data_IF_968510732247
#
_entry.id   IF_968510732247
#
_cell.length_a   1.000
_cell.length_b   1.000
_cell.length_c   1.000
_cell.angle_alpha   90.00
_cell.angle_beta   90.00
_cell.angle_gamma   90.00
#
_symmetry.space_group_name_H-M   'P 1'
#
loop_
_entity.id
_entity.type
_entity.pdbx_description
1 polymer ?
#
# COMPACT_ATOMS: atom_id res chain seq x y z
N UNK A 1 16.89 -36.01 -37.61
CA UNK A 1 16.59 -35.95 -35.86
C UNK A 1 17.96 -34.58 -35.66
N UNK A 2 16.96 -33.24 -35.67
CA UNK A 2 17.09 -32.47 -35.29
C UNK A 2 18.37 -32.13 -33.96
N UNK A 3 18.82 -31.08 -33.84
CA UNK A 3 19.19 -29.89 -32.98
C UNK A 3 20.12 -29.56 -32.86
N UNK A 4 20.06 -28.15 -33.84
CA UNK A 4 20.84 -26.72 -33.86
C UNK A 4 20.66 -25.67 -33.02
N UNK A 5 21.90 -25.65 -31.98
CA UNK A 5 21.92 -24.64 -31.23
C UNK A 5 22.83 -23.39 -32.17
N UNK A 6 22.03 -22.47 -32.50
CA UNK A 6 22.76 -20.94 -32.49
C UNK A 6 22.07 -19.63 -31.64
N UNK A 7 23.67 -19.73 -31.28
CA UNK A 7 24.53 -18.33 -30.50
C UNK A 7 24.51 -17.38 -31.79
N UNK A 8 23.81 -16.00 -31.81
CA UNK A 8 24.43 -15.39 -32.38
C UNK A 8 24.61 -13.79 -31.11
N UNK A 9 26.02 -13.25 -30.98
CA UNK A 9 26.14 -12.03 -30.18
C UNK A 9 26.67 -10.86 -30.98
N UNK A 10 26.94 -9.81 -30.33
CA UNK A 10 26.90 -8.59 -30.82
C UNK A 10 26.51 -7.69 -30.87
N UNK A 11 26.41 -6.27 -30.86
CA UNK A 11 27.32 -5.42 -30.09
C UNK A 11 27.37 -4.14 -29.34
N UNK A 12 27.67 -3.56 -29.11
CA UNK A 12 28.14 -2.50 -27.71
C UNK A 12 28.29 -1.26 -28.72
N UNK A 13 27.73 0.47 -29.00
CA UNK A 13 28.10 1.14 -29.00
C UNK A 13 27.02 2.69 -28.62
N UNK A 14 28.29 3.08 -27.36
CA UNK A 14 28.24 3.82 -27.14
C UNK A 14 28.17 5.58 -27.52
N UNK A 15 27.50 6.24 -25.96
CA UNK A 15 27.95 7.68 -25.65
C UNK A 15 27.65 8.52 -27.05
N UNK A 16 26.77 9.73 -27.22
CA UNK A 16 26.59 10.99 -27.39
C UNK A 16 26.01 12.06 -27.20
N UNK A 17 26.11 12.78 -26.12
CA UNK A 17 25.33 13.85 -25.61
C UNK A 17 25.59 15.33 -27.46
N UNK A 18 24.10 15.55 -27.10
CA UNK A 18 24.13 17.42 -27.32
C UNK A 18 22.96 17.88 -28.23
N UNK A 19 22.01 18.37 -27.97
CA UNK A 19 21.57 19.80 -28.66
C UNK A 19 21.09 20.02 -29.88
N UNK A 20 19.91 19.75 -30.11
CA UNK A 20 19.67 20.70 -30.68
C UNK A 20 17.70 20.90 -30.37
N UNK A 21 17.78 22.29 -30.07
CA UNK A 21 16.54 22.53 -30.43
C UNK A 21 15.69 23.05 -31.92
N UNK A 22 14.60 22.26 -31.91
CA UNK A 22 14.07 23.22 -32.95
C UNK A 22 12.19 23.27 -33.02
N UNK A 23 12.27 24.02 -33.45
CA UNK A 23 10.20 24.43 -33.15
C UNK A 23 10.13 23.52 -34.61
N UNK A 24 9.15 22.72 -34.12
CA UNK A 24 8.32 22.30 -35.37
C UNK A 24 7.08 22.35 -34.93
N UNK A 25 6.07 23.60 -35.20
CA UNK A 25 4.61 23.34 -35.02
C UNK A 25 4.02 21.80 -36.24
N UNK A 26 3.02 21.36 -35.72
CA UNK A 26 2.24 20.13 -36.84
C UNK A 26 1.50 20.02 -35.53
N UNK A 27 0.54 20.35 -36.04
CA UNK A 27 -1.13 20.19 -35.57
C UNK A 27 -1.59 18.51 -35.89
N UNK A 28 -1.29 17.68 -34.40
CA UNK A 28 -2.16 16.70 -34.25
C UNK A 28 -3.42 16.68 -33.75
N UNK A 29 -4.55 16.83 -33.86
CA UNK A 29 -6.06 16.74 -33.15
C UNK A 29 -6.05 16.80 -31.54
N UNK A 30 -7.35 17.84 -31.30
CA UNK A 30 -7.69 18.43 -30.21
C UNK A 30 -8.81 18.35 -30.09
N UNK A 31 -9.15 17.01 -30.03
CA UNK A 31 -10.64 16.43 -30.51
C UNK A 31 -11.18 14.70 -29.25
N UNK A 32 -11.14 14.99 -28.29
CA UNK A 32 -11.69 14.02 -27.43
C UNK A 32 -12.46 14.63 -26.01
N UNK A 33 -12.95 15.84 -26.24
CA UNK A 33 -13.75 16.24 -25.72
C UNK A 33 -15.31 15.14 -25.66
N UNK A 34 -15.52 14.49 -24.59
CA UNK A 34 -16.36 13.10 -24.18
C UNK A 34 -17.51 14.31 -24.11
N UNK A 35 -18.49 14.42 -24.81
CA UNK A 35 -19.76 14.61 -24.46
C UNK A 35 -20.34 13.37 -24.32
N UNK A 36 -21.20 12.97 -23.45
CA UNK A 36 -22.14 11.85 -23.39
C UNK A 36 -23.26 12.26 -24.37
N UNK A 37 -22.66 11.80 -25.70
CA UNK A 37 -23.34 11.55 -26.98
C UNK A 37 -23.12 9.76 -27.02
N UNK A 38 -24.92 9.26 -27.27
CA UNK A 38 -25.02 8.34 -27.62
C UNK A 38 -24.49 8.10 -28.36
N UNK A 39 -23.22 7.14 -28.68
CA UNK A 39 -22.40 6.95 -30.41
C UNK A 39 -23.22 5.55 -30.65
N UNK A 40 -24.47 6.03 -31.91
CA UNK A 40 -25.19 4.85 -32.76
C UNK A 40 -24.69 5.01 -33.97
N UNK A 41 -23.18 3.61 -33.50
CA UNK A 41 -22.43 2.72 -34.49
C UNK A 41 -22.68 1.65 -34.39
N UNK A 42 -23.55 0.78 -34.94
CA UNK A 42 -24.25 -0.71 -34.56
C UNK A 42 -22.71 -1.63 -34.83
N UNK A 43 -22.07 -1.26 -34.08
CA UNK A 43 -21.03 -3.06 -33.88
C UNK A 43 -22.13 -3.77 -32.84
N UNK A 44 -22.28 -4.89 -32.82
CA UNK A 44 -22.50 -6.01 -31.92
C UNK A 44 -22.16 -5.21 -30.58
N UNK A 45 -22.91 -5.06 -29.61
CA UNK A 45 -22.71 -4.72 -28.27
C UNK A 45 -21.66 -5.67 -27.82
N UNK A 46 -20.30 -5.53 -27.23
CA UNK A 46 -19.49 -6.27 -26.76
C UNK A 46 -20.18 -6.89 -25.57
N UNK A 47 -20.38 -8.51 -25.48
CA UNK A 47 -20.85 -9.45 -24.48
C UNK A 47 -19.53 -9.35 -23.72
N UNK A 48 -20.01 -9.06 -21.99
CA UNK A 48 -18.69 -9.73 -21.24
C UNK A 48 -19.56 -11.30 -20.94
N UNK A 49 -18.77 -12.13 -20.60
CA UNK A 49 -19.07 -13.53 -20.13
C UNK A 49 -19.58 -13.36 -18.74
N UNK A 50 -20.36 -14.79 -18.48
CA UNK A 50 -20.59 -15.27 -17.41
C UNK A 50 -20.24 -14.99 -15.98
N UNK A 51 -18.80 -15.19 -16.19
CA UNK A 51 -18.06 -15.26 -15.33
C UNK A 51 -17.20 -13.91 -14.69
N UNK A 52 -16.86 -13.78 -15.87
CA UNK A 52 -16.58 -11.49 -15.70
C UNK A 52 -18.07 -10.91 -15.30
N UNK A 53 -19.11 -11.03 -15.41
CA UNK A 53 -20.14 -10.82 -14.73
C UNK A 53 -19.98 -11.07 -13.71
N UNK A 54 -20.06 -12.24 -12.99
CA UNK A 54 -20.10 -12.85 -11.35
C UNK A 54 -18.98 -12.12 -10.63
N UNK A 55 -17.71 -11.64 -11.76
CA UNK A 55 -16.37 -10.97 -10.72
C UNK A 55 -16.82 -9.72 -10.55
N UNK A 56 -17.51 -9.05 -11.69
CA UNK A 56 -17.78 -7.39 -11.69
C UNK A 56 -19.44 -7.55 -10.45
N UNK A 57 -20.50 -8.17 -10.65
CA UNK A 57 -21.30 -8.11 -9.59
C UNK A 57 -20.50 -8.48 -7.86
N UNK A 58 -19.75 -9.25 -8.19
CA UNK A 58 -18.45 -9.38 -6.61
C UNK A 58 -18.02 -8.64 -6.17
N UNK A 59 -17.55 -7.74 -6.89
CA UNK A 59 -16.85 -6.50 -6.78
C UNK A 59 -17.53 -5.25 -6.56
N UNK A 60 -19.26 -5.30 -7.40
CA UNK A 60 -20.29 -4.46 -6.84
C UNK A 60 -20.59 -4.23 -5.83
N UNK A 61 -21.33 -5.43 -5.38
CA UNK A 61 -21.67 -5.80 -3.59
C UNK A 61 -20.79 -5.92 -2.80
N UNK A 62 -19.64 -5.83 -2.81
CA UNK A 62 -18.33 -5.69 -1.97
C UNK A 62 -18.20 -4.18 -1.71
N UNK A 63 -18.25 -3.06 -2.35
CA UNK A 63 -18.55 -2.13 -2.12
C UNK A 63 -20.26 -1.76 -1.33
N UNK A 64 -21.10 -1.87 -1.74
CA UNK A 64 -22.10 -1.97 -1.12
C UNK A 64 -22.46 -2.47 0.57
N UNK A 65 -21.75 -1.89 1.29
CA UNK A 65 -21.77 -2.06 2.59
C UNK A 65 -23.15 -2.08 3.56
N UNK A 66 -23.88 -1.39 3.49
CA UNK A 66 -25.31 -0.86 3.79
C UNK A 66 -26.20 -1.53 2.96
N UNK A 67 -26.03 -2.31 1.68
CA UNK A 67 -27.04 -4.03 1.03
C UNK A 67 -28.13 -2.83 0.50
N UNK A 68 -28.16 -1.71 0.25
CA UNK A 68 -28.69 -0.74 -0.53
C UNK A 68 -29.25 -1.25 -2.48
N UNK A 69 -28.12 -1.83 -2.84
CA UNK A 69 -28.14 -1.94 -3.85
C UNK A 69 -27.48 -0.91 -4.72
N UNK A 70 -26.78 0.39 -4.31
CA UNK A 70 -26.51 1.56 -4.23
C UNK A 70 -25.01 2.06 -3.73
N UNK A 71 -24.38 2.04 -4.59
CA UNK A 71 -22.62 2.36 -4.48
C UNK A 71 -22.18 3.90 -4.13
N UNK A 72 -21.71 4.40 -3.50
CA UNK A 72 -21.49 6.11 -3.77
C UNK A 72 -19.95 6.03 -4.58
N UNK A 73 -19.80 7.38 -4.88
CA UNK A 73 -18.54 7.78 -5.92
C UNK A 73 -17.67 7.49 -4.62
N UNK A 74 -17.71 7.90 -3.89
CA UNK A 74 -16.64 8.00 -2.72
C UNK A 74 -16.33 6.51 -2.33
N UNK A 75 -17.43 5.44 -2.09
CA UNK A 75 -16.82 4.15 -1.62
C UNK A 75 -16.03 3.06 -2.82
N UNK A 76 -16.38 3.77 -4.26
CA UNK A 76 -15.84 3.26 -5.86
C UNK A 76 -14.22 4.13 -5.70
N UNK A 77 -14.01 5.30 -5.82
CA UNK A 77 -12.63 5.88 -5.55
C UNK A 77 -11.93 5.39 -4.36
N UNK A 78 -12.35 5.06 -3.04
CA UNK A 78 -11.90 4.53 -2.01
C UNK A 78 -11.23 3.08 -2.36
N UNK A 79 -12.45 2.38 -2.72
CA UNK A 79 -12.14 0.82 -3.31
C UNK A 79 -11.38 1.00 -4.17
N UNK A 80 -11.08 1.57 -5.75
CA UNK A 80 -10.08 1.42 -6.35
C UNK A 80 -8.86 1.34 -6.62
N UNK A 81 -8.04 0.45 -6.83
CA UNK A 81 -6.59 0.53 -6.82
C UNK A 81 -6.02 0.93 -7.98
N UNK A 82 -5.84 2.18 -8.37
CA UNK A 82 -5.23 2.81 -9.49
C UNK A 82 -4.14 2.33 -9.52
N UNK A 83 -3.17 1.60 -9.04
CA UNK A 83 -1.99 0.99 -9.21
C UNK A 83 -2.37 0.17 -10.07
N UNK A 84 -3.05 -0.57 -10.02
CA UNK A 84 -3.43 -2.43 -10.88
C UNK A 84 -3.75 -2.07 -11.96
N UNK A 85 -4.45 -0.70 -12.59
CA UNK A 85 -4.79 -0.51 -13.91
C UNK A 85 -4.01 -0.73 -14.92
N UNK A 86 -4.25 -1.01 -15.91
CA UNK A 86 -3.17 -1.64 -16.71
C UNK A 86 -2.33 -1.19 -17.69
N UNK A 87 -3.07 0.14 -17.54
CA UNK A 87 -2.04 1.63 -18.15
C UNK A 87 -0.63 1.76 -17.79
N UNK A 88 -0.82 2.28 -16.24
CA UNK A 88 -0.67 2.51 -15.31
C UNK A 88 0.55 1.34 -15.31
N UNK A 89 0.58 0.07 -14.71
CA UNK A 89 1.35 -1.01 -15.05
C UNK A 89 2.78 -1.27 -15.98
N UNK A 90 1.90 -0.72 -17.02
CA UNK A 90 2.92 -0.76 -18.38
C UNK A 90 3.53 0.54 -18.55
N UNK A 91 3.30 1.93 -17.18
CA UNK A 91 3.59 2.98 -17.38
C UNK A 91 3.41 4.14 -18.79
N UNK A 92 2.09 3.76 -19.26
CA UNK A 92 1.35 5.10 -19.58
C UNK A 92 1.11 5.69 -18.95
N UNK A 93 0.66 5.33 -17.93
CA UNK A 93 -0.68 6.43 -16.86
C UNK A 93 -0.02 6.47 -15.69
N UNK A 94 0.10 7.69 -15.09
CA UNK A 94 0.01 7.68 -13.79
C UNK A 94 -1.10 7.36 -12.68
N UNK A 95 -0.75 6.51 -11.61
CA UNK A 95 -1.88 6.31 -10.28
C UNK A 95 -2.98 7.41 -10.46
N UNK A 96 -2.46 8.41 -10.22
CA UNK A 96 -3.39 9.59 -10.01
C UNK A 96 -4.19 10.43 -11.24
N UNK A 97 -3.67 9.76 -12.53
CA UNK A 97 -4.46 10.10 -13.35
C UNK A 97 -5.67 8.90 -13.62
N UNK A 98 -5.03 7.92 -13.28
CA UNK A 98 -6.13 6.67 -13.16
C UNK A 98 -7.26 6.71 -12.77
N UNK A 99 -7.03 7.32 -11.52
CA UNK A 99 -8.23 7.77 -10.02
C UNK A 99 -8.99 9.14 -10.79
N UNK A 100 -8.17 9.74 -11.56
CA UNK A 100 -9.22 11.35 -11.84
C UNK A 100 -10.08 10.67 -12.92
N UNK A 101 -9.39 9.88 -13.93
CA UNK A 101 -10.33 9.16 -15.05
C UNK A 101 -11.62 8.24 -14.90
N UNK A 102 -11.14 7.90 -13.61
CA UNK A 102 -12.66 6.67 -12.85
C UNK A 102 -13.81 7.77 -12.54
N UNK A 103 -12.75 8.71 -11.74
CA UNK A 103 -13.84 9.99 -11.15
C UNK A 103 -14.71 10.58 -12.15
N UNK A 104 -14.23 10.88 -12.55
CA UNK A 104 -14.40 11.58 -14.52
C UNK A 104 -15.77 11.02 -14.71
N UNK A 105 -15.42 9.35 -15.13
CA UNK A 105 -16.43 8.91 -15.54
C UNK A 105 -17.74 8.62 -14.92
N UNK A 106 -17.47 8.40 -13.77
CA UNK A 106 -18.25 8.11 -12.21
C UNK A 106 -19.02 9.04 -12.13
N UNK A 107 -18.36 10.53 -12.21
CA UNK A 107 -18.91 11.91 -11.44
C UNK A 107 -20.41 12.36 -12.20
N UNK A 108 -20.40 11.85 -13.58
CA UNK A 108 -21.51 12.31 -14.76
C UNK A 108 -23.16 11.20 -14.00
N UNK A 109 -23.00 9.58 -14.05
CA UNK A 109 -23.63 8.82 -13.40
C UNK A 109 -24.21 9.78 -11.52
N UNK A 110 -23.28 9.66 -11.04
CA UNK A 110 -23.60 10.09 -9.67
C UNK A 110 -24.75 11.39 -9.89
N UNK A 111 -23.98 12.03 -10.31
CA UNK A 111 -24.72 13.65 -10.47
C UNK A 111 -26.55 12.92 -11.11
N UNK A 112 -25.93 12.07 -11.66
CA UNK A 112 -27.92 11.45 -12.42
C UNK A 112 -28.61 11.04 -11.33
N UNK A 113 -27.75 10.13 -10.65
CA UNK A 113 -28.45 9.17 -9.05
C UNK A 113 -27.89 9.99 -7.75
N UNK A 114 -27.87 11.16 -7.68
CA UNK A 114 -28.34 11.89 -6.16
C UNK A 114 -26.61 11.01 -5.62
N UNK A 115 -25.58 10.75 -6.39
CA UNK A 115 -24.23 11.00 -5.39
C UNK A 115 -24.04 9.07 -5.51
N UNK A 116 -25.01 8.32 -6.17
CA UNK A 116 -24.89 6.62 -6.31
C UNK A 116 -24.47 6.49 -7.70
N UNK A 117 -24.32 5.37 -7.92
CA UNK A 117 -23.55 4.42 -8.98
C UNK A 117 -24.45 3.38 -8.96
N UNK A 118 -25.47 3.15 -10.14
CA UNK A 118 -26.25 1.63 -9.90
C UNK A 118 -24.73 0.97 -11.20
N UNK A 119 -25.60 -0.26 -10.42
CA UNK A 119 -24.83 -1.83 -11.28
C UNK A 119 -24.80 -1.96 -12.51
N UNK A 120 -25.96 -1.16 -13.32
CA UNK A 120 -26.11 -1.20 -15.02
C UNK A 120 -24.49 -0.25 -15.42
N UNK A 121 -24.05 0.81 -15.08
CA UNK A 121 -23.33 1.59 -14.97
C UNK A 121 -22.13 1.64 -14.55
N UNK A 122 -21.93 0.74 -13.51
CA UNK A 122 -20.82 0.21 -13.31
C UNK A 122 -20.20 -1.39 -14.22
N UNK A 123 -21.39 -1.62 -14.26
CA UNK A 123 -21.11 -3.08 -15.57
C UNK A 123 -20.87 -2.04 -16.78
N UNK A 124 -21.49 -0.86 -17.64
CA UNK A 124 -20.83 -0.05 -18.92
C UNK A 124 -19.57 0.12 -18.68
N UNK A 125 -19.06 0.47 -17.48
CA UNK A 125 -17.56 0.98 -17.01
C UNK A 125 -16.57 -0.41 -17.63
N UNK A 126 -17.25 -2.22 -17.53
CA UNK A 126 -16.49 -3.14 -17.48
C UNK A 126 -16.52 -3.21 -19.27
N UNK A 127 -18.04 -2.76 -19.54
CA UNK A 127 -17.59 -3.25 -20.86
C UNK A 127 -17.18 -2.54 -22.02
N UNK A 128 -16.87 -1.32 -21.27
CA UNK A 128 -16.04 -0.12 -22.33
C UNK A 128 -14.23 -0.86 -22.24
N UNK A 129 -13.66 -1.50 -20.72
CA UNK A 129 -12.05 -2.13 -20.60
C UNK A 129 -11.79 -3.18 -21.96
N UNK A 130 -13.68 -4.14 -21.85
CA UNK A 130 -13.31 -5.45 -22.43
C UNK A 130 -13.27 -4.63 -24.17
N UNK A 131 -13.37 -3.51 -24.42
CA UNK A 131 -13.46 -3.04 -26.00
C UNK A 131 -12.18 -2.56 -26.37
N UNK A 132 -11.63 -1.86 -25.20
CA UNK A 132 -10.43 -1.38 -25.06
C UNK A 132 -9.19 -2.56 -25.01
N UNK A 133 -9.59 -3.40 -24.23
CA UNK A 133 -8.69 -5.00 -24.47
C UNK A 133 -8.78 -5.84 -25.97
N UNK A 134 -10.07 -5.41 -26.36
CA UNK A 134 -9.90 -6.26 -27.77
C UNK A 134 -9.71 -5.39 -29.33
N UNK A 135 -9.87 -4.01 -28.38
CA UNK A 135 -9.10 -3.01 -30.07
C UNK A 135 -7.35 -2.99 -30.38
N UNK A 136 -7.27 -3.15 -28.70
CA UNK A 136 -5.29 -3.04 -28.44
C UNK A 136 -5.01 -5.14 -28.92
N UNK A 137 -5.98 -5.46 -28.72
CA UNK A 137 -5.41 -7.35 -29.46
C UNK A 137 -4.87 -7.88 -28.89
N UNK A 138 -5.65 -7.95 -27.17
CA UNK A 138 -4.78 -9.19 -26.41
C UNK A 138 -5.01 -10.37 -26.86
N UNK A 139 -4.07 -11.21 -26.30
CA UNK A 139 -3.79 -12.44 -26.89
C UNK A 139 -5.15 -12.94 -25.98
N UNK A 140 -5.53 -12.96 -24.58
CA UNK A 140 -6.59 -13.73 -23.89
C UNK A 140 -7.53 -12.31 -23.58
N UNK A 141 -7.98 -11.97 -24.08
CA UNK A 141 -9.38 -11.22 -23.31
C UNK A 141 -9.69 -11.67 -22.10
N UNK A 142 -10.02 -12.58 -22.47
CA UNK A 142 -10.70 -12.94 -20.94
C UNK A 142 -10.42 -13.40 -19.35
N UNK A 143 -9.12 -13.90 -19.78
CA UNK A 143 -7.89 -13.87 -18.20
C UNK A 143 -7.35 -12.55 -18.26
N UNK A 144 -7.47 -11.65 -19.25
CA UNK A 144 -7.16 -10.16 -18.99
C UNK A 144 -8.15 -9.66 -18.20
N UNK A 145 -8.73 -9.33 -18.23
CA UNK A 145 -10.58 -8.83 -17.82
C UNK A 145 -10.60 -9.12 -16.25
N UNK A 146 -10.31 -10.54 -16.67
CA UNK A 146 -10.29 -11.14 -14.94
C UNK A 146 -9.19 -10.99 -14.25
N UNK A 147 -8.29 -11.20 -14.60
CA UNK A 147 -7.23 -10.47 -13.32
C UNK A 147 -7.04 -8.87 -13.25
N UNK A 148 -7.38 -7.95 -14.19
CA UNK A 148 -7.98 -6.60 -14.31
C UNK A 148 -8.73 -6.66 -13.43
N UNK A 149 -9.92 -6.60 -13.19
CA UNK A 149 -10.90 -6.65 -11.92
C UNK A 149 -10.86 -7.23 -10.73
N UNK A 150 -9.93 -8.86 -11.00
CA UNK A 150 -9.71 -9.00 -9.70
C UNK A 150 -8.88 -7.90 -8.80
N UNK A 151 -7.49 -7.73 -9.93
CA UNK A 151 -6.73 -6.05 -9.32
C UNK A 151 -7.14 -4.85 -9.09
N UNK A 152 -8.10 -4.63 -9.79
CA UNK A 152 -8.58 -2.97 -9.83
C UNK A 152 -9.17 -3.05 -8.33
N UNK A 153 -10.38 -3.97 -8.22
CA UNK A 153 -11.52 -3.99 -7.53
C UNK A 153 -10.88 -4.52 -6.05
N UNK A 154 -9.70 -5.11 -5.63
CA UNK A 154 -9.01 -6.09 -4.59
C UNK A 154 -9.82 -7.57 -4.53
N UNK A 155 -10.35 -7.79 -5.65
CA UNK A 155 -11.10 -9.04 -5.16
C UNK A 155 -10.32 -10.36 -4.85
N UNK A 156 -10.67 -11.12 -3.72
CA UNK A 156 -9.44 -12.11 -3.36
C UNK A 156 -8.65 -11.66 -2.36
N UNK A 157 -8.20 -10.47 -2.41
CA UNK A 157 -7.21 -10.13 -0.79
C UNK A 157 -7.65 -9.88 0.32
N UNK A 158 -8.95 -10.41 0.10
CA UNK A 158 -9.29 -10.24 2.12
C UNK A 158 -8.70 -10.96 3.12
N UNK A 159 -7.92 -10.42 3.94
CA UNK A 159 -6.68 -10.97 4.98
C UNK A 159 -7.88 -11.82 5.74
N UNK A 160 -7.66 -12.98 6.03
CA UNK A 160 -8.87 -14.18 7.01
C UNK A 160 -7.53 -14.08 8.03
N UNK A 161 -8.47 -14.31 9.26
CA UNK A 161 -9.97 -15.08 9.02
C UNK A 161 -10.65 -13.40 9.68
N UNK A 162 -10.17 -12.20 8.96
CA UNK A 162 -10.75 -10.98 9.61
C UNK A 162 -11.92 -10.67 8.47
N UNK A 163 -11.63 -10.67 7.26
CA UNK A 163 -12.00 -10.43 6.22
C UNK A 163 -11.89 -8.73 5.74
N UNK A 164 -10.89 -8.45 6.58
CA UNK A 164 -10.01 -6.88 6.42
C UNK A 164 -9.54 -6.72 5.08
N UNK A 165 -9.90 -5.91 4.58
CA UNK A 165 -9.17 -5.64 3.07
C UNK A 165 -8.15 -4.36 3.10
N UNK A 166 -7.09 -5.48 2.55
CA UNK A 166 -5.79 -3.99 2.93
C UNK A 166 -5.97 -2.97 2.06
N UNK A 167 -4.75 -2.27 1.99
CA UNK A 167 -5.00 -0.68 1.66
C UNK A 167 -3.77 -0.93 0.61
N UNK A 168 -3.24 -1.99 0.93
CA UNK A 168 -1.46 -2.27 -0.47
C UNK A 168 -1.76 -3.78 -0.41
N UNK A 169 -1.07 -4.52 -1.30
CA UNK A 169 -0.95 -5.66 -1.64
C UNK A 169 -0.36 -6.35 -0.46
N UNK A 170 -1.25 -7.60 0.08
CA UNK A 170 0.18 -8.03 1.18
C UNK A 170 1.13 -8.51 1.35
N UNK A 171 1.38 -8.92 -0.10
CA UNK A 171 2.69 -9.24 -0.07
C UNK A 171 4.02 -8.21 -0.29
N UNK A 172 3.22 -6.82 -0.23
CA UNK A 172 3.85 -5.81 -0.57
C UNK A 172 4.40 -5.22 0.77
N UNK A 173 5.71 -5.40 1.20
CA UNK A 173 5.99 -4.38 2.89
C UNK A 173 5.57 -3.06 2.99
N UNK A 174 5.34 -2.64 4.41
CA UNK A 174 4.60 -1.90 4.26
C UNK A 174 5.42 -0.34 3.97
N UNK A 175 5.06 0.96 3.21
CA UNK A 175 6.23 1.83 3.19
C UNK A 175 5.70 3.00 3.42
N UNK A 176 6.59 4.23 3.32
CA UNK A 176 6.03 6.01 3.66
C UNK A 176 5.46 6.12 5.15
N UNK A 177 3.93 6.58 5.41
CA UNK A 177 3.36 6.31 6.58
C UNK A 177 3.41 5.37 6.91
N UNK A 178 2.89 4.16 6.46
CA UNK A 178 2.55 3.27 6.46
C UNK A 178 3.51 2.13 7.22
N UNK A 179 4.65 2.55 7.29
CA UNK A 179 5.87 2.05 7.77
C UNK A 179 6.08 2.70 8.98
N UNK A 180 5.83 3.51 9.73
CA UNK A 180 6.12 4.11 11.03
C UNK A 180 4.47 4.01 11.69
N UNK A 181 3.56 3.87 10.85
CA UNK A 181 1.97 4.03 11.59
C UNK A 181 1.87 2.31 12.00
N UNK A 182 1.47 2.43 13.27
CA UNK A 182 1.18 0.95 14.45
C UNK A 182 -0.03 0.31 13.96
N UNK A 183 0.16 -0.97 13.68
CA UNK A 183 -1.46 -1.56 13.55
C UNK A 183 -1.89 -2.06 14.57
N UNK A 184 -3.04 -2.05 14.31
CA UNK A 184 -4.22 -2.92 15.29
C UNK A 184 -3.88 -4.23 15.30
N UNK A 185 -4.25 -4.65 16.15
CA UNK A 185 -4.11 -6.30 16.67
C UNK A 185 -5.44 -6.66 16.23
N UNK A 186 -6.22 -7.44 15.57
CA UNK A 186 -7.46 -7.67 15.29
C UNK A 186 -8.25 -9.23 15.43
N UNK A 187 -8.94 -9.26 15.91
CA UNK A 187 -9.29 -11.06 15.29
C UNK A 187 -10.88 -11.18 15.75
N UNK A 188 -11.28 -12.28 14.96
CA UNK A 188 -13.00 -12.48 15.23
C UNK A 188 -13.04 -12.92 16.29
N UNK A 189 -14.19 -12.93 17.14
CA UNK A 189 -14.59 -13.41 18.54
C UNK A 189 -16.00 -14.02 18.19
N UNK A 190 -16.57 -14.39 19.05
CA UNK A 190 -18.11 -14.92 19.59
C UNK A 190 -18.17 -14.11 20.51
N UNK A 191 -19.46 -13.10 20.44
CA UNK A 191 -20.19 -12.46 21.57
C UNK A 191 -20.81 -13.18 22.47
N UNK A 192 -21.88 -12.81 23.50
CA UNK A 192 -22.49 -13.79 24.32
C UNK A 192 -23.80 -14.26 23.70
N UNK A 193 -24.21 -13.56 23.08
CA UNK A 193 -25.34 -14.06 21.88
C UNK A 193 -24.76 -15.14 20.96
N UNK A 194 -23.48 -15.64 20.67
CA UNK A 194 -22.81 -15.95 19.72
C UNK A 194 -22.98 -15.63 18.42
N UNK A 195 -22.81 -14.07 18.05
CA UNK A 195 -22.95 -13.47 16.96
C UNK A 195 -21.45 -13.41 17.09
N UNK A 196 -20.53 -13.36 15.96
CA UNK A 196 -19.93 -13.11 15.21
C UNK A 196 -19.11 -11.46 15.56
N UNK A 197 -18.13 -10.83 16.19
CA UNK A 197 -17.73 -9.39 16.66
C UNK A 197 -16.41 -9.57 16.57
N UNK A 198 -16.43 -8.43 15.67
CA UNK A 198 -14.31 -8.15 15.76
C UNK A 198 -14.06 -6.91 16.03
N UNK A 199 -12.95 -8.01 17.23
CA UNK A 199 -12.51 -7.37 18.07
C UNK A 199 -10.99 -7.10 17.96
N UNK A 200 -10.75 -5.99 18.61
CA UNK A 200 -9.41 -5.33 18.41
C UNK A 200 -8.50 -4.76 19.96
N UNK A 201 -7.19 -4.30 19.28
CA UNK A 201 -6.62 -3.73 20.34
C UNK A 201 -5.40 -2.79 19.78
N UNK A 202 -6.06 -1.17 19.77
CA UNK A 202 -5.09 -0.44 18.91
C UNK A 202 -4.06 -0.60 18.55
N UNK A 203 -3.08 0.27 18.04
CA UNK A 203 -1.66 0.58 18.01
C UNK A 203 -1.00 -0.15 18.50
N UNK A 204 -1.08 -1.46 18.77
CA UNK A 204 -0.01 -2.89 19.72
C UNK A 204 0.92 -3.20 18.52
N UNK A 205 0.34 -3.27 17.29
CA UNK A 205 1.55 -4.13 16.30
C UNK A 205 2.52 -3.26 15.24
N UNK A 206 3.78 -3.64 15.19
CA UNK A 206 4.85 -2.76 14.66
C UNK A 206 4.96 -3.19 12.85
N UNK A 207 4.56 -2.60 12.21
CA UNK A 207 4.33 -2.77 10.84
C UNK A 207 5.73 -3.01 10.19
N UNK A 208 6.70 -4.08 10.61
CA UNK A 208 8.08 -4.12 9.75
C UNK A 208 8.10 -5.36 9.45
N UNK A 209 6.99 -6.27 9.00
CA UNK A 209 6.91 -7.11 7.99
C UNK A 209 6.03 -6.70 6.90
N UNK A 210 5.77 -7.70 5.44
CA UNK A 210 4.79 -7.53 4.59
C UNK A 210 3.87 -9.03 5.18
N UNK A 211 2.66 -8.47 5.36
CA UNK A 211 1.59 -9.87 5.46
C UNK A 211 1.29 -10.91 4.87
N UNK A 212 2.00 -10.75 3.36
CA UNK A 212 1.88 -11.77 2.29
C UNK A 212 2.83 -12.60 3.36
N UNK A 213 4.31 -12.61 3.94
CA UNK A 213 5.08 -13.00 4.42
C UNK A 213 4.47 -14.40 5.60
N UNK A 214 3.28 -13.79 5.63
CA UNK A 214 2.39 -14.78 6.67
C UNK A 214 1.59 -15.95 6.49
N UNK A 215 1.42 -16.81 7.15
CA UNK A 215 0.74 -17.24 7.01
C UNK A 215 -1.15 -17.09 6.69
N UNK A 216 -1.75 -17.54 5.44
CA UNK A 216 -3.26 -17.08 5.21
C UNK A 216 -4.21 -16.62 6.64
N UNK A 217 -4.05 -17.70 7.18
CA UNK A 217 -5.23 -17.85 8.91
C UNK A 217 -4.57 -16.45 9.97
N UNK A 218 -3.23 -16.17 9.57
CA UNK A 218 -2.88 -14.99 10.77
C UNK A 218 -2.71 -13.62 10.05
N UNK A 219 -3.34 -13.28 8.56
CA UNK A 219 -2.70 -12.49 7.75
C UNK A 219 -3.38 -11.10 8.30
N UNK A 220 -4.79 -11.65 8.54
CA UNK A 220 -6.01 -10.95 8.98
C UNK A 220 -5.83 -10.14 10.22
N UNK A 221 -5.23 -10.97 11.22
CA UNK A 221 -4.83 -9.93 12.78
C UNK A 221 -4.16 -9.06 12.82
N UNK A 222 -3.40 -8.16 11.65
CA UNK A 222 -3.29 -7.09 11.59
C UNK A 222 -3.69 -6.01 10.71
N UNK A 223 -4.11 -5.32 11.15
CA UNK A 223 -4.95 -3.86 10.39
C UNK A 223 -4.37 -3.05 10.88
N UNK A 224 -4.54 -2.18 9.35
CA UNK A 224 -4.03 -0.66 9.71
C UNK A 224 -5.30 0.08 9.90
N UNK A 225 -5.52 1.34 11.29
CA UNK A 225 -6.20 1.93 11.38
C UNK A 225 -7.44 2.41 9.90
N UNK A 226 -6.69 2.64 9.66
CA UNK A 226 -7.73 3.21 7.91
C UNK A 226 -8.25 2.36 7.00
N UNK A 227 -7.79 0.47 7.26
CA UNK A 227 -8.56 -0.37 6.82
C UNK A 227 -9.71 -0.43 7.40
N UNK A 228 -9.64 -0.25 8.87
CA UNK A 228 -10.61 -0.41 9.47
C UNK A 228 -11.92 0.29 9.95
N UNK A 229 -11.73 1.39 9.49
CA UNK A 229 -12.54 2.64 9.50
C UNK A 229 -13.64 2.94 8.86
N UNK A 230 -14.35 1.39 8.31
CA UNK A 230 -16.14 1.24 8.46
C UNK A 230 -16.31 -0.09 8.96
N UNK A 231 -15.31 -0.67 9.89
CA UNK A 231 -15.38 -1.70 10.44
C UNK A 231 -16.33 -1.60 11.52
N UNK A 232 -16.97 -2.06 12.72
CA UNK A 232 -17.69 -2.34 13.84
C UNK A 232 -16.86 -3.01 14.45
N UNK A 233 -15.15 -2.33 15.12
CA UNK A 233 -14.59 -3.32 16.04
C UNK A 233 -14.80 -3.07 17.21
N UNK A 234 -15.02 -3.61 18.03
CA UNK A 234 -14.74 -3.64 19.38
C UNK A 234 -13.29 -3.53 20.42
N UNK A 235 -13.17 -2.36 20.47
CA UNK A 235 -11.99 -1.95 20.75
C UNK A 235 -12.17 -2.60 22.34
N UNK A 236 -10.79 -3.11 22.86
CA UNK A 236 -10.18 -3.00 23.95
C UNK A 236 -9.52 -2.41 24.57
N UNK A 237 -9.50 -1.81 25.91
CA UNK A 237 -8.44 -1.02 26.20
C UNK A 237 -6.57 -1.57 26.30
N UNK A 238 -6.19 -1.07 26.14
CA UNK A 238 -4.90 -0.90 25.82
C UNK A 238 -4.22 -0.55 27.86
N UNK A 239 -3.35 -1.31 28.15
CA UNK A 239 -2.93 -1.17 29.42
C UNK A 239 -1.29 -0.50 29.38
N UNK A 240 -1.33 0.83 30.52
CA UNK A 240 -0.14 1.30 30.39
C UNK A 240 1.04 0.24 31.14
N UNK A 241 2.09 -0.17 30.04
CA UNK A 241 2.79 -0.75 30.11
C UNK A 241 4.45 -0.19 29.66
N UNK A 242 5.30 -0.07 30.12
CA UNK A 242 6.89 -0.55 29.95
C UNK A 242 6.57 -0.71 28.55
N UNK A 243 7.72 -0.33 27.43
CA UNK A 243 7.64 -0.48 25.73
C UNK A 243 8.92 -1.74 26.19
N UNK A 244 8.30 -2.87 26.35
CA UNK A 244 8.70 -4.39 25.76
C UNK A 244 8.02 -4.58 24.67
N UNK A 245 8.69 -5.51 24.21
CA UNK A 245 8.04 -5.69 22.83
C UNK A 245 7.69 -7.77 22.78
N UNK A 246 6.36 -8.19 22.96
CA UNK A 246 6.59 -9.97 22.62
C UNK A 246 6.61 -10.35 20.98
N UNK A 247 7.05 -11.39 20.97
CA UNK A 247 7.15 -12.35 19.24
C UNK A 247 5.73 -12.46 18.78
N UNK A 248 5.52 -12.59 18.05
CA UNK A 248 4.26 -13.28 17.35
C UNK A 248 4.82 -14.84 16.33
N UNK A 249 4.51 -15.67 17.19
CA UNK A 249 5.15 -17.43 16.95
C UNK A 249 3.99 -18.35 16.35
N UNK A 250 3.80 -18.38 15.56
CA UNK A 250 2.89 -19.67 14.78
C UNK A 250 3.71 -21.26 14.77
N UNK A 251 2.94 -22.15 15.33
CA UNK A 251 3.55 -23.55 14.20
C UNK A 251 3.12 -24.25 13.28
N UNK A 252 4.05 -24.38 12.40
CA UNK A 252 3.80 -24.46 11.09
C UNK A 252 3.43 -25.85 9.96
N UNK A 253 4.50 -26.92 11.31
CA UNK A 253 4.58 -28.00 11.56
C UNK A 253 4.50 -28.46 12.82
N UNK A 254 4.28 -30.12 13.28
CA UNK A 254 4.44 -30.35 14.70
C UNK A 254 5.85 -30.20 14.96
N UNK A 255 6.02 -29.44 16.61
CA UNK A 255 7.22 -29.27 17.17
C UNK A 255 8.07 -27.88 16.19
N UNK A 256 7.55 -27.40 15.42
CA UNK A 256 8.39 -26.61 14.46
C UNK A 256 7.42 -24.91 14.63
N UNK A 257 8.27 -24.06 15.25
CA UNK A 257 7.46 -23.10 15.32
C UNK A 257 8.24 -22.05 14.34
N UNK A 258 7.66 -20.65 13.91
CA UNK A 258 7.93 -19.56 12.77
C UNK A 258 7.55 -18.99 13.69
N UNK A 259 8.17 -17.49 13.44
CA UNK A 259 7.65 -16.22 14.37
C UNK A 259 8.50 -14.95 13.68
N UNK A 260 7.58 -13.47 14.14
CA UNK A 260 7.95 -12.08 14.02
C UNK A 260 8.31 -11.48 15.17
N UNK A 261 9.88 -11.52 15.46
CA UNK A 261 10.18 -11.02 16.29
C UNK A 261 10.06 -9.57 16.78
N UNK A 262 9.86 -9.10 18.09
CA UNK A 262 9.45 -8.11 18.60
C UNK A 262 8.34 -6.96 18.16
N UNK A 263 7.18 -7.74 17.53
CA UNK A 263 6.07 -7.19 17.23
C UNK A 263 4.95 -6.84 17.69
N UNK A 264 4.39 -7.29 18.64
CA UNK A 264 3.47 -7.25 19.47
C UNK A 264 3.70 -6.13 20.82
N UNK A 265 2.94 -5.15 20.99
CA UNK A 265 3.56 -4.37 22.26
C UNK A 265 3.04 -5.15 23.31
N UNK A 266 3.59 -5.10 24.87
CA UNK A 266 3.41 -5.36 26.06
C UNK A 266 2.27 -4.68 26.73
N UNK A 267 1.40 -3.59 26.09
CA UNK A 267 0.33 -3.06 26.49
C UNK A 267 -1.06 -3.75 26.15
N UNK A 268 -0.48 -5.28 24.86
CA UNK A 268 -1.67 -6.15 25.21
C UNK A 268 -2.04 -7.06 26.75
N UNK A 269 -2.65 -6.58 27.22
CA UNK A 269 -2.88 -7.74 28.05
C UNK A 269 -3.32 -9.06 27.31
N UNK A 270 -2.84 -9.86 27.54
CA UNK A 270 -3.13 -11.11 27.27
C UNK A 270 -4.06 -12.16 28.22
N UNK A 271 -3.87 -11.87 29.29
CA UNK A 271 -5.62 -12.42 30.09
C UNK A 271 -6.66 -11.85 29.43
N UNK A 272 -6.95 -10.88 28.31
CA UNK A 272 -7.91 -10.69 27.80
C UNK A 272 -8.16 -11.09 26.51
N UNK A 273 -7.42 -12.02 26.14
CA UNK A 273 -6.89 -12.63 24.76
C UNK A 273 -7.63 -13.80 24.85
N UNK A 274 -8.70 -14.37 23.64
CA UNK A 274 -8.82 -15.55 23.72
C UNK A 274 -7.93 -16.42 23.49
N UNK A 275 -7.98 -17.70 23.90
CA UNK A 275 -6.76 -18.90 24.07
C UNK A 275 -6.51 -18.96 22.60
N UNK A 276 -6.82 -19.32 21.79
CA UNK A 276 -6.72 -19.53 20.27
C UNK A 276 -5.87 -18.45 19.85
N UNK A 277 -6.25 -17.49 20.20
CA UNK A 277 -5.06 -15.99 20.00
C UNK A 277 -3.95 -15.84 20.87
N UNK A 278 -4.20 -15.72 21.77
CA UNK A 278 -3.11 -16.20 23.34
C UNK A 278 -1.90 -17.13 22.74
N UNK A 279 -2.35 -18.03 21.83
CA UNK A 279 -0.97 -18.77 21.75
C UNK A 279 -0.14 -18.31 20.97
N UNK A 280 -0.20 -17.56 19.72
CA UNK A 280 0.66 -17.01 18.87
C UNK A 280 1.24 -15.70 20.00
N UNK A 281 1.03 -15.30 20.89
CA UNK A 281 2.27 -14.12 21.52
C UNK A 281 2.77 -14.12 22.71
N UNK A 282 3.74 -14.45 22.70
CA UNK A 282 4.81 -14.87 23.68
C UNK A 282 6.64 -13.78 23.79
N UNK A 283 6.63 -14.24 24.82
CA UNK A 283 8.23 -13.88 25.26
C UNK A 283 9.34 -14.17 24.13
N UNK A 284 10.09 -13.41 24.04
CA UNK A 284 11.26 -13.44 23.60
C UNK A 284 12.10 -14.71 23.63
N UNK A 285 12.50 -14.85 25.03
CA UNK A 285 13.03 -15.87 25.82
C UNK A 285 12.39 -17.18 25.31
N UNK A 286 11.02 -17.12 25.58
CA UNK A 286 10.04 -18.68 25.39
C UNK A 286 10.26 -19.23 23.77
N UNK A 287 9.71 -18.06 22.92
CA UNK A 287 9.99 -18.09 21.87
C UNK A 287 11.78 -18.96 20.80
N UNK A 288 12.76 -18.14 21.60
CA UNK A 288 14.15 -18.93 21.71
C UNK A 288 13.95 -20.48 22.20
N UNK A 289 13.48 -20.84 23.41
CA UNK A 289 13.47 -22.35 24.06
C UNK A 289 12.58 -23.09 22.87
N UNK A 290 11.98 -22.43 22.70
CA UNK A 290 10.98 -23.38 21.44
C UNK A 290 12.12 -23.74 20.44
N UNK A 291 12.78 -23.07 20.14
CA UNK A 291 13.57 -23.17 18.65
C UNK A 291 12.51 -22.32 17.32
N UNK A 292 11.98 -21.38 17.72
CA UNK A 292 11.64 -20.61 16.82
C UNK A 292 12.47 -19.83 15.56
N UNK A 293 12.15 -20.60 14.34
CA UNK A 293 12.39 -19.57 13.28
C UNK A 293 12.19 -18.16 13.05
N UNK A 294 12.88 -17.19 12.83
CA UNK A 294 12.29 -15.83 12.84
C UNK A 294 12.25 -15.19 11.37
N UNK A 295 11.38 -14.87 10.85
CA UNK A 295 11.31 -14.09 9.52
C UNK A 295 11.80 -13.04 9.51
N UNK A 296 12.77 -12.99 8.19
CA UNK A 296 13.51 -11.74 8.46
C UNK A 296 12.66 -10.71 8.14
N UNK A 297 12.93 -9.69 8.79
CA UNK A 297 12.00 -8.47 9.47
C UNK A 297 13.00 -7.32 8.55
N UNK A 298 12.60 -6.29 7.97
CA UNK A 298 13.19 -4.84 7.63
C UNK A 298 12.85 -4.28 8.66
N UNK A 299 13.07 -3.61 9.47
CA UNK A 299 12.43 -2.47 10.46
C UNK A 299 12.73 -1.04 9.61
N UNK A 300 11.45 -0.91 8.72
CA UNK A 300 11.83 0.74 7.62
C UNK A 300 12.45 1.44 8.43
N UNK A 301 13.44 1.87 7.73
CA UNK A 301 14.73 3.06 8.46
C UNK A 301 13.78 4.07 8.06
N UNK A 302 12.79 4.84 8.90
CA UNK A 302 12.09 6.63 8.73
C UNK A 302 13.03 7.43 7.62
N UNK A 303 12.69 7.43 6.35
CA UNK A 303 13.45 8.36 5.20
C UNK A 303 13.72 9.85 5.70
N UNK A 304 12.85 10.21 6.49
CA UNK A 304 12.66 11.46 6.93
C UNK A 304 14.02 11.23 8.17
N UNK A 305 14.12 10.19 8.86
CA UNK A 305 15.32 9.96 9.99
C UNK A 305 16.07 9.81 9.26
N UNK A 306 16.69 9.29 7.55
CA UNK A 306 18.11 9.26 7.25
C UNK A 306 19.21 9.61 7.96
N UNK A 307 19.25 7.96 9.23
CA UNK A 307 20.71 7.89 9.77
C UNK A 307 21.54 8.90 8.93
N UNK A 308 22.07 10.59 9.20
CA UNK A 308 23.31 10.61 8.64
C UNK A 308 24.68 10.33 8.92
N UNK A 309 24.44 8.95 9.70
CA UNK A 309 25.75 7.92 9.67
C UNK A 309 25.10 6.59 10.75
N UNK A 310 25.65 5.71 10.75
CA UNK A 310 25.54 4.54 11.95
C UNK A 310 26.17 4.76 12.92
N UNK A 311 27.50 6.14 13.37
CA UNK A 311 27.25 6.99 13.87
C UNK A 311 26.16 7.10 15.48
N UNK A 312 25.32 7.73 14.58
CA UNK A 312 24.24 8.26 15.15
C UNK A 312 23.06 7.02 16.44
N UNK A 313 23.70 6.05 16.13
CA UNK A 313 22.64 5.23 16.93
C UNK A 313 23.63 4.91 18.67
N UNK A 314 24.84 4.99 18.63
CA UNK A 314 25.00 5.23 19.72
C UNK A 314 24.98 6.29 20.45
N UNK A 315 24.78 6.20 21.81
CA UNK A 315 24.53 8.08 22.39
C UNK A 315 23.29 9.44 22.19
N UNK A 316 22.15 9.01 21.50
CA UNK A 316 21.06 9.81 21.23
C UNK A 316 21.23 10.82 22.10
N UNK A 317 21.04 10.19 23.91
CA UNK A 317 21.18 10.57 24.69
C UNK A 317 22.20 12.04 25.13
N UNK A 318 23.52 11.27 24.33
CA UNK A 318 24.89 12.38 24.11
C UNK A 318 24.84 13.75 23.63
N UNK A 319 24.07 13.10 22.25
CA UNK A 319 23.99 13.83 21.05
C UNK A 319 22.84 15.44 21.43
N UNK A 320 22.01 14.30 22.67
CA UNK A 320 20.76 15.63 22.58
C UNK A 320 21.40 16.39 23.80
N UNK A 321 22.35 15.91 24.62
CA UNK A 321 22.59 16.42 25.56
C UNK A 321 23.93 17.73 25.39
N UNK A 322 24.73 17.07 24.16
CA UNK A 322 25.71 18.11 23.44
C UNK A 322 25.00 19.19 22.93
N UNK A 323 23.68 19.05 21.79
CA UNK A 323 22.70 19.96 21.36
C UNK A 323 22.76 20.82 22.66
N UNK A 324 21.90 20.38 23.33
CA UNK A 324 21.49 21.16 24.40
C UNK A 324 22.64 22.52 25.00
N UNK A 325 23.77 21.69 25.18
CA UNK A 325 24.99 22.21 26.12
C UNK A 325 25.47 23.68 24.62
N UNK A 326 25.27 23.18 23.61
CA UNK A 326 25.41 24.09 22.10
C UNK A 326 24.33 25.29 22.08
N UNK A 327 23.34 24.83 22.53
CA UNK A 327 22.01 25.80 22.30
C UNK A 327 22.27 26.98 24.22
N UNK A 328 22.67 26.29 24.83
CA UNK A 328 23.21 26.98 26.24
C UNK A 328 24.01 27.91 25.79
N UNK A 329 25.26 27.85 25.08
CA UNK A 329 26.86 28.48 25.39
C UNK A 329 25.98 29.19 23.71
N UNK A 330 25.65 29.09 23.01
CA UNK A 330 24.91 30.29 21.69
C UNK A 330 23.61 31.50 22.48
N UNK A 331 22.97 30.97 23.73
CA UNK A 331 22.25 31.85 24.70
C UNK A 331 22.86 32.81 25.30
N UNK A 332 23.89 32.21 25.80
CA UNK A 332 25.23 32.54 26.82
C UNK A 332 26.42 33.93 26.23
N UNK A 333 25.63 33.64 24.74
CA UNK A 333 26.96 34.23 23.49
C UNK A 333 28.57 33.91 23.76
N UNK A 334 28.47 32.88 23.69
CA UNK A 334 30.13 32.48 24.08
C UNK A 334 30.60 31.54 22.58
N UNK A 335 29.37 31.25 22.21
CA UNK A 335 29.50 30.46 20.56
C UNK A 335 28.88 31.38 19.30
N UNK A 336 29.33 32.05 18.18
CA UNK A 336 28.65 32.39 17.75
C UNK A 336 28.32 31.40 16.13
N UNK A 337 27.48 31.24 15.76
CA UNK A 337 26.66 30.37 15.03
C UNK A 337 27.24 29.91 13.57
N UNK A 338 28.74 30.75 13.27
CA UNK A 338 29.30 30.13 12.39
C UNK A 338 30.08 28.65 12.08
N UNK A 339 29.87 27.81 13.02
CA UNK A 339 30.55 26.49 12.95
C UNK A 339 29.08 25.27 12.42
N UNK A 340 27.92 26.18 12.94
CA UNK A 340 26.93 25.43 12.54
C UNK A 340 26.68 25.89 10.51
N UNK A 341 27.18 26.84 9.82
CA UNK A 341 27.39 27.14 8.57
C UNK A 341 28.41 26.70 8.16
N UNK A 342 29.43 26.21 9.06
CA UNK A 342 30.79 25.81 8.40
C UNK A 342 30.90 24.44 7.96
N UNK A 343 30.03 23.73 9.36
CA UNK A 343 30.11 21.98 8.71
C UNK A 343 29.15 21.94 7.44
N UNK A 344 27.99 22.80 7.61
CA UNK A 344 27.02 22.41 6.30
C UNK A 344 27.91 22.96 5.30
N UNK A 345 28.25 24.04 5.33
CA UNK A 345 29.22 24.71 3.64
C UNK A 345 29.85 23.85 3.24
N UNK A 346 31.12 22.70 4.26
CA UNK A 346 32.01 22.02 3.83
C UNK A 346 31.53 20.60 3.40
N UNK A 347 30.24 20.08 3.88
CA UNK A 347 29.48 19.06 3.31
C UNK A 347 29.17 19.23 1.79
N UNK A 348 28.78 20.68 1.32
CA UNK A 348 28.13 21.06 0.56
C UNK A 348 29.13 20.96 -0.80
N UNK A 349 30.57 21.79 -0.46
CA UNK A 349 31.49 21.53 -0.92
C UNK A 349 32.26 20.97 -1.85
N UNK A 350 32.22 19.49 -1.04
CA UNK A 350 32.61 18.34 -1.53
C UNK A 350 31.29 17.68 -2.94
N UNK A 351 30.36 17.90 -2.87
CA UNK A 351 29.20 17.40 -3.69
C UNK A 351 29.25 18.33 -5.04
N UNK A 352 29.88 18.49 -5.99
CA UNK A 352 30.30 19.44 -6.66
C UNK A 352 29.78 18.58 -8.01
N UNK A 353 28.07 17.49 -7.95
CA UNK A 353 27.21 17.72 -8.87
C UNK A 353 25.93 18.32 -8.61
N UNK A 354 25.27 18.87 -9.63
CA UNK A 354 23.86 19.58 -9.20
C UNK A 354 22.72 18.43 -8.75
N UNK A 355 22.40 18.24 -7.37
CA UNK A 355 21.64 17.57 -7.52
C UNK A 355 20.40 17.84 -8.24
N UNK A 356 19.45 17.38 -9.04
CA UNK A 356 18.30 17.80 -8.98
C UNK A 356 17.37 16.91 -7.90
N UNK A 357 16.73 18.01 -6.95
CA UNK A 357 16.25 17.58 -6.11
C UNK A 357 14.34 17.14 -6.55
N UNK A 358 14.25 16.09 -6.46
CA UNK A 358 12.81 15.40 -7.15
C UNK A 358 11.81 15.71 -5.77
N UNK A 359 12.25 15.98 -4.92
CA UNK A 359 11.44 16.64 -3.51
C UNK A 359 10.19 17.24 -4.10
N UNK A 360 8.94 17.32 -4.21
CA UNK A 360 7.86 17.92 -4.56
C UNK A 360 7.58 19.00 -3.65
N UNK A 361 8.63 19.90 -2.83
CA UNK A 361 8.75 21.04 -2.44
C UNK A 361 10.41 21.52 -2.97
N UNK A 362 9.50 22.38 -3.96
CA UNK A 362 10.84 23.22 -4.88
C UNK A 362 11.25 23.95 -4.54
N UNK A 363 12.13 24.04 -3.61
CA UNK A 363 12.80 24.68 -3.19
C UNK A 363 14.44 24.69 -3.36
N UNK A 364 14.31 25.58 -4.76
CA UNK A 364 15.67 25.37 -5.25
C UNK A 364 16.59 26.29 -4.25
N UNK A 365 17.55 26.44 -3.71
CA UNK A 365 18.40 27.44 -3.05
C UNK A 365 19.07 27.39 -3.58
N UNK A 366 19.51 28.87 -4.23
CA UNK A 366 20.25 29.56 -4.97
C UNK A 366 21.60 29.89 -4.01
#
# INVERSE_FOLDING_TARGET
MDFSFEVYSFMCFQTCSHMFAFSLSLSLSPSLLFHCRRSTNMATPPTIEEDELHLVQVAYYSMDVDGKGLVTLAEILKTFNAVAHPRVREGNMAPSAATKRVEALFAECAREHNGYITFNEFLTFHKRLVNEAQLEKVMDVHQFIRDTVMAIWRLGELLLPTGVRPLFPAAQPPSGLYASTLMTFVWVDRDAAGEYVLRGVKDVVRPHFARGALPEEVQGFFAYPAELAEMQVQYLPSQLALQSWLDFVWEYEEGHFCGVEGVIAARLDLSVLPDGVRQFIMPHDVAVAKKCEFLKTQRPVNPMYKKSSDNYGYNVNEEVRKTHLWKAKSLEGKQYGLQYYGLVGKYFAKMRAPMSCTASTGMNLK
#
